data_IF_480923943702
#
_entry.id   IF_480923943702
#
_cell.length_a   1.000
_cell.length_b   1.000
_cell.length_c   1.000
_cell.angle_alpha   90.00
_cell.angle_beta   90.00
_cell.angle_gamma   90.00
#
_symmetry.space_group_name_H-M   'P 1'
#
loop_
_entity.id
_entity.type
_entity.pdbx_description
1 polymer ?
#
# COMPACT_ATOMS: atom_id res chain seq x y z
N UNK A 1 -4.52 -10.98 -18.11
CA UNK A 1 -5.65 -11.16 -16.68
C UNK A 1 -4.76 -10.70 -15.49
N UNK A 2 -3.49 -10.71 -15.19
CA UNK A 2 -3.38 -11.02 -13.75
C UNK A 2 -2.89 -8.67 -14.02
N UNK A 3 -2.38 -7.93 -14.96
CA UNK A 3 -2.41 -7.14 -15.16
C UNK A 3 -3.86 -6.18 -14.46
N UNK A 4 -4.77 -6.77 -15.18
CA UNK A 4 -6.06 -6.37 -15.28
C UNK A 4 -6.82 -6.65 -13.64
N UNK A 5 -6.56 -7.82 -13.45
CA UNK A 5 -6.95 -7.99 -11.54
C UNK A 5 -5.74 -7.07 -10.40
N UNK A 6 -5.15 -7.68 -10.99
CA UNK A 6 -3.82 -6.41 -9.79
C UNK A 6 -4.62 -4.95 -9.95
N UNK A 7 -4.82 -4.41 -10.54
CA UNK A 7 -4.94 -2.69 -11.01
C UNK A 7 -6.65 -2.73 -10.75
N UNK A 8 -7.27 -3.80 -10.61
CA UNK A 8 -8.76 -3.45 -10.48
C UNK A 8 -9.00 -3.86 -8.57
N UNK A 9 -8.10 -4.41 -8.58
CA UNK A 9 -8.12 -4.86 -6.71
C UNK A 9 -7.24 -4.08 -5.58
N UNK A 10 -6.47 -2.76 -6.67
CA UNK A 10 -5.66 -2.30 -5.72
C UNK A 10 -6.31 -1.13 -5.27
N UNK A 11 -7.38 -1.10 -5.01
CA UNK A 11 -8.45 0.42 -4.27
C UNK A 11 -8.75 -0.51 -3.00
N UNK A 12 -8.95 -1.85 -3.02
CA UNK A 12 -9.65 -2.13 -1.94
C UNK A 12 -8.79 -2.68 -1.09
N UNK A 13 -7.23 -3.74 -1.79
CA UNK A 13 -6.28 -3.83 -1.04
C UNK A 13 -5.23 -2.57 -0.46
N UNK A 14 -5.19 -1.28 -0.44
CA UNK A 14 -4.80 -0.24 -0.20
C UNK A 14 -5.74 0.25 0.97
N UNK A 15 -7.15 0.23 0.90
CA UNK A 15 -7.94 0.30 1.93
C UNK A 15 -7.88 -0.46 3.12
N UNK A 16 -7.57 -1.93 2.91
CA UNK A 16 -7.27 -3.13 3.59
C UNK A 16 -6.16 -2.52 4.41
N UNK A 17 -5.10 -2.34 4.55
CA UNK A 17 -4.07 -1.79 4.62
C UNK A 17 -3.96 -0.97 5.43
N UNK A 18 -4.94 0.54 4.86
CA UNK A 18 -5.46 1.56 6.19
C UNK A 18 -5.72 1.08 7.19
N UNK A 19 -7.09 0.06 7.09
CA UNK A 19 -7.79 -0.49 8.11
C UNK A 19 -7.00 -1.11 9.10
N UNK A 20 -6.11 -2.07 8.69
CA UNK A 20 -4.93 -2.44 9.32
C UNK A 20 -3.62 -2.05 10.27
N UNK A 21 -3.92 -0.04 9.94
CA UNK A 21 -3.39 0.67 10.73
C UNK A 21 -2.09 1.21 9.80
N UNK A 22 -1.63 0.46 8.58
CA UNK A 22 -0.88 1.49 7.38
C UNK A 22 -0.85 2.95 7.84
N UNK A 23 -0.43 3.98 8.47
CA UNK A 23 -0.16 5.21 8.65
C UNK A 23 -0.03 5.75 7.55
N UNK A 24 -0.93 5.76 6.51
CA UNK A 24 -0.90 6.87 5.07
C UNK A 24 -0.92 8.32 5.71
N UNK A 25 -0.40 9.09 5.09
CA UNK A 25 0.01 10.35 5.09
C UNK A 25 -1.44 10.96 4.60
N UNK A 26 -2.33 12.08 4.68
CA UNK A 26 -3.25 12.74 4.78
C UNK A 26 -3.09 13.66 3.72
N UNK A 27 -4.45 13.88 3.30
CA UNK A 27 -4.87 14.92 2.20
C UNK A 27 -5.57 16.15 3.24
N UNK A 28 -5.66 17.26 3.47
CA UNK A 28 -6.62 18.53 4.24
C UNK A 28 -7.86 17.74 4.52
N UNK A 29 -8.38 16.84 3.74
CA UNK A 29 -9.98 16.34 3.67
C UNK A 29 -9.75 14.90 4.47
N UNK A 30 -8.29 14.39 5.07
CA UNK A 30 -8.45 13.55 5.56
C UNK A 30 -8.34 12.07 4.77
N UNK A 31 -8.18 11.81 3.41
CA UNK A 31 -7.95 11.10 2.60
C UNK A 31 -6.68 10.61 1.99
N UNK A 32 -6.52 9.56 2.00
CA UNK A 32 -5.00 8.81 2.06
C UNK A 32 -4.32 9.72 0.61
N UNK A 33 -3.31 10.35 1.01
CA UNK A 33 -2.39 11.17 0.08
C UNK A 33 -1.79 10.30 -0.59
N UNK A 34 -1.79 10.83 -1.65
CA UNK A 34 -1.02 10.37 -3.21
C UNK A 34 -0.36 11.24 -4.30
N UNK A 35 0.56 10.79 -4.15
CA UNK A 35 1.76 11.72 -5.32
C UNK A 35 2.09 11.11 -7.01
N UNK A 36 2.95 11.87 -7.48
CA UNK A 36 2.96 11.37 -8.69
C UNK A 36 4.35 10.31 -8.95
N UNK A 37 3.68 9.31 -9.82
CA UNK A 37 5.27 8.45 -10.42
C UNK A 37 5.57 8.15 -11.37
N UNK A 38 6.77 8.13 -11.54
CA UNK A 38 7.11 7.33 -12.99
C UNK A 38 5.98 6.52 -13.83
N UNK A 39 5.61 7.11 -14.82
CA UNK A 39 5.26 6.42 -16.11
C UNK A 39 3.83 6.13 -15.50
N UNK A 40 2.92 7.13 -14.77
CA UNK A 40 1.75 7.10 -14.68
C UNK A 40 0.96 8.09 -14.97
N UNK A 41 -0.06 7.98 -15.80
CA UNK A 41 -1.04 8.87 -17.00
C UNK A 41 -2.54 8.41 -16.41
N UNK A 42 -3.17 9.54 -16.93
CA UNK A 42 -4.67 9.58 -16.37
C UNK A 42 -5.03 9.58 -18.55
N UNK A 43 -6.47 9.01 -18.00
CA UNK A 43 -6.85 8.84 -19.67
C UNK A 43 -6.33 8.03 -20.69
N UNK A 44 -5.22 6.75 -20.48
CA UNK A 44 -4.54 6.20 -21.65
C UNK A 44 -3.28 6.97 -22.14
N UNK A 45 -2.90 7.80 -21.16
CA UNK A 45 -1.87 8.64 -21.71
C UNK A 45 -1.60 10.22 -22.21
N UNK A 46 -2.72 10.75 -21.49
CA UNK A 46 -2.98 12.02 -21.79
C UNK A 46 -2.57 12.83 -21.03
N UNK A 47 -2.53 12.95 -19.53
CA UNK A 47 -2.02 13.68 -18.51
C UNK A 47 -1.47 12.72 -17.43
N UNK A 48 -0.78 13.47 -16.43
CA UNK A 48 -0.11 12.84 -15.27
C UNK A 48 -1.22 12.60 -13.92
N UNK A 49 -0.87 10.98 -13.69
CA UNK A 49 -1.63 10.35 -12.74
C UNK A 49 -0.99 10.83 -11.57
N UNK A 50 -1.77 11.30 -10.30
CA UNK A 50 -1.39 10.87 -8.88
C UNK A 50 -2.34 9.82 -8.25
N UNK A 51 -1.12 8.66 -8.07
CA UNK A 51 -2.11 7.33 -8.06
C UNK A 51 -1.17 6.70 -6.92
N UNK A 52 0.15 7.36 -6.36
CA UNK A 52 1.13 6.35 -5.69
C UNK A 52 0.51 6.78 -4.13
N UNK A 53 -0.30 6.18 -3.52
CA UNK A 53 -0.41 6.09 -1.90
C UNK A 53 0.94 6.04 -1.16
N UNK A 54 1.16 6.95 -0.16
CA UNK A 54 2.51 7.15 0.55
C UNK A 54 2.46 7.54 2.23
N UNK A 55 3.18 6.71 2.39
CA UNK A 55 3.61 7.10 4.26
C UNK A 55 5.19 7.77 4.20
N UNK A 56 4.91 9.42 3.95
CA UNK A 56 5.76 10.26 3.54
C UNK A 56 6.85 9.46 2.64
N UNK A 57 8.05 9.50 3.02
CA UNK A 57 9.02 8.33 2.26
C UNK A 57 9.63 7.25 2.41
N UNK A 58 8.67 6.33 3.43
CA UNK A 58 8.55 4.90 4.24
C UNK A 58 7.53 4.54 4.04
N UNK A 59 6.85 4.11 2.83
CA UNK A 59 5.99 3.35 2.78
C UNK A 59 6.14 1.83 2.82
N UNK A 60 7.45 1.06 2.74
CA UNK A 60 7.65 0.33 2.75
C UNK A 60 7.76 -0.51 4.23
N UNK A 61 8.45 0.73 5.14
CA UNK A 61 8.62 0.75 6.35
C UNK A 61 7.60 0.54 7.10
N UNK A 62 6.57 1.23 7.20
CA UNK A 62 5.16 1.20 7.31
C UNK A 62 4.18 -0.27 7.33
N UNK A 63 4.38 -0.33 6.01
CA UNK A 63 3.43 -1.10 5.60
C UNK A 63 3.95 -2.52 6.51
N UNK A 64 5.52 -3.15 6.06
CA UNK A 64 5.84 -3.91 6.69
C UNK A 64 6.08 -4.44 8.23
N UNK A 65 6.09 -3.18 8.96
CA UNK A 65 5.67 -3.32 10.47
C UNK A 65 4.30 -3.37 10.39
N UNK A 66 3.77 -2.77 9.79
CA UNK A 66 1.79 -3.15 9.93
C UNK A 66 1.64 -4.18 9.96
N UNK A 67 1.82 -5.17 8.93
CA UNK A 67 1.32 -6.86 8.51
C UNK A 67 2.52 -7.75 9.26
N UNK A 68 3.53 -7.06 9.59
CA UNK A 68 3.82 -8.11 10.86
C UNK A 68 3.42 -8.26 11.89
N UNK A 69 2.63 -7.10 12.48
CA UNK A 69 1.75 -6.51 13.64
C UNK A 69 0.46 -7.36 13.21
N UNK A 70 -0.29 -7.30 12.40
CA UNK A 70 -1.30 -8.34 11.93
C UNK A 70 -1.18 -9.79 12.26
N UNK A 71 0.45 -10.18 11.05
CA UNK A 71 0.51 -11.33 11.60
C UNK A 71 0.55 -12.13 12.68
N UNK A 72 1.07 -11.20 13.62
CA UNK A 72 1.24 -11.60 15.08
C UNK A 72 -0.08 -11.40 16.05
N UNK A 73 -1.07 -10.88 15.37
CA UNK A 73 -2.69 -11.05 15.86
C UNK A 73 -3.10 -12.03 15.61
N UNK A 74 -2.88 -12.14 14.24
CA UNK A 74 -3.64 -13.31 13.57
C UNK A 74 -2.55 -15.17 14.32
N UNK A 75 -1.75 -14.90 14.66
CA UNK A 75 -1.00 -16.13 15.37
C UNK A 75 -0.38 -16.52 14.63
N UNK A 76 0.44 -15.85 13.34
CA UNK A 76 1.27 -16.45 12.33
C UNK A 76 2.23 -17.59 13.37
N UNK A 77 2.37 -18.75 12.60
CA UNK A 77 4.12 -19.51 12.78
C UNK A 77 5.04 -18.69 11.94
N UNK A 78 6.42 -18.12 12.85
CA UNK A 78 7.64 -17.76 12.30
C UNK A 78 8.59 -18.71 12.43
N UNK A 79 9.14 -19.22 11.42
CA UNK A 79 10.54 -19.84 11.61
C UNK A 79 11.43 -18.59 11.25
N UNK A 80 11.96 -17.73 12.16
CA UNK A 80 12.76 -16.81 12.53
C UNK A 80 14.17 -17.28 11.87
N UNK A 81 14.88 -17.06 11.55
CA UNK A 81 16.58 -17.47 11.10
C UNK A 81 16.56 -18.99 11.74
N UNK A 82 15.68 -20.20 10.69
CA UNK A 82 15.57 -21.47 11.19
C UNK A 82 16.79 -21.64 10.30
N UNK A 83 17.92 -22.44 11.12
CA UNK A 83 18.58 -23.28 10.68
C UNK A 83 18.41 -24.81 10.33
N UNK A 84 18.57 -25.71 9.19
CA UNK A 84 18.07 -27.34 9.34
C UNK A 84 19.88 -28.08 9.44
#
# INVERSE_FOLDING_TARGET
>A
DAIEYLCRQAPEAVYELEHFGVPFSRTEDGRIYQRPFGGMTTNFGEGIAQRTCAAADRTGHAMLHTLYGQSVRHNAEFYIEYFA
#
